data_IF_994468722508
#
_entry.id   IF_994468722508
#
_cell.length_a   1.000
_cell.length_b   1.000
_cell.length_c   1.000
_cell.angle_alpha   90.00
_cell.angle_beta   90.00
_cell.angle_gamma   90.00
#
_symmetry.space_group_name_H-M   'P 1'
#
loop_
_entity.id
_entity.type
_entity.pdbx_description
1 polymer ?
#
# COMPACT_ATOMS: atom_id res chain seq x y z
N UNK A 1 25.35 -24.70 37.97
CA UNK A 1 24.66 -23.50 38.60
C UNK A 1 25.28 -22.66 37.94
N UNK A 2 24.03 -22.58 36.97
CA UNK A 2 22.82 -21.55 37.06
C UNK A 2 23.20 -20.12 37.49
N UNK A 3 22.95 -18.49 36.77
CA UNK A 3 21.71 -18.21 36.31
C UNK A 3 22.49 -16.88 35.48
N UNK A 4 21.62 -16.60 33.72
CA UNK A 4 20.53 -15.93 33.93
C UNK A 4 20.31 -14.65 34.63
N UNK A 5 20.08 -13.86 33.84
CA UNK A 5 19.38 -12.45 34.25
C UNK A 5 18.90 -11.76 33.00
N UNK A 6 17.54 -12.04 32.35
CA UNK A 6 16.40 -11.36 31.98
C UNK A 6 16.66 -9.84 31.86
N UNK A 7 16.52 -9.37 30.82
CA UNK A 7 16.08 -7.76 30.61
C UNK A 7 14.76 -7.65 30.25
N UNK A 8 14.04 -6.86 31.52
CA UNK A 8 12.16 -7.07 31.39
C UNK A 8 12.09 -5.63 31.24
N UNK A 9 10.89 -5.27 30.74
CA UNK A 9 10.30 -4.67 29.99
C UNK A 9 10.63 -3.02 30.51
N UNK A 10 10.17 -1.87 29.43
CA UNK A 10 9.56 -0.54 29.92
C UNK A 10 8.77 -0.20 29.11
N UNK A 11 7.41 -0.35 28.59
CA UNK A 11 6.94 0.29 27.87
C UNK A 11 5.74 1.40 29.08
N UNK A 12 6.35 2.89 28.53
CA UNK A 12 5.68 4.25 29.09
C UNK A 12 4.37 3.50 28.99
N UNK A 13 3.89 3.38 30.69
CA UNK A 13 2.03 3.62 30.96
C UNK A 13 1.82 5.23 31.35
N UNK A 14 1.11 5.86 30.12
CA UNK A 14 0.27 6.71 30.38
C UNK A 14 -0.61 6.53 31.40
N UNK A 15 -0.84 7.37 32.72
CA UNK A 15 -2.09 7.62 33.05
C UNK A 15 -3.04 7.45 32.51
N UNK A 16 -4.22 6.70 32.06
CA UNK A 16 -5.32 7.26 32.02
C UNK A 16 -6.73 6.28 33.13
N UNK A 17 -7.51 7.34 33.43
CA UNK A 17 -8.60 7.02 34.37
C UNK A 17 -9.65 6.34 33.76
N UNK A 18 -9.83 5.03 34.69
CA UNK A 18 -10.63 3.85 34.29
C UNK A 18 -12.44 4.72 34.04
N UNK A 19 -13.00 3.60 33.06
CA UNK A 19 -14.63 3.54 32.23
C UNK A 19 -14.48 4.38 31.07
N UNK A 20 -14.16 3.65 30.09
CA UNK A 20 -15.11 3.12 29.23
C UNK A 20 -14.98 2.08 28.04
N UNK A 21 -15.78 1.25 27.71
CA UNK A 21 -15.76 0.12 26.47
C UNK A 21 -14.25 -0.10 25.87
N UNK A 22 -13.54 -1.28 26.06
CA UNK A 22 -12.12 -2.12 25.25
C UNK A 22 -12.67 -1.26 24.21
N UNK A 23 -11.46 -0.68 22.91
CA UNK A 23 -11.77 0.24 21.72
C UNK A 23 -11.46 -0.90 20.90
N UNK A 24 -12.57 -0.72 19.56
CA UNK A 24 -12.91 -1.86 18.73
C UNK A 24 -11.38 -1.54 17.76
N UNK A 25 -10.50 -0.87 17.78
CA UNK A 25 -8.87 -0.63 17.48
C UNK A 25 -7.97 -1.57 17.92
N UNK A 26 -8.32 -2.85 18.77
CA UNK A 26 -7.58 -3.52 18.97
C UNK A 26 -7.66 -5.13 18.91
N UNK A 27 -8.69 -5.47 17.13
CA UNK A 27 -8.48 -6.30 16.50
C UNK A 27 -7.45 -6.63 16.63
N UNK A 28 -7.17 -8.23 16.91
CA UNK A 28 -6.07 -8.67 17.51
C UNK A 28 -4.85 -9.03 16.13
N UNK A 29 -5.88 -8.77 14.78
CA UNK A 29 -4.86 -8.79 13.38
C UNK A 29 -4.19 -7.45 12.87
N UNK A 30 -4.17 -6.57 13.81
CA UNK A 30 -4.25 -5.34 13.39
C UNK A 30 -3.42 -4.46 13.84
N UNK A 31 -1.63 -4.51 12.80
CA UNK A 31 -1.16 -4.14 13.62
C UNK A 31 -0.37 -2.66 13.23
N UNK A 32 -0.50 -1.59 13.85
CA UNK A 32 0.16 -0.55 13.72
C UNK A 32 1.69 0.22 14.36
N UNK A 33 2.37 0.15 13.45
CA UNK A 33 3.59 0.50 13.74
C UNK A 33 4.31 1.76 12.99
N UNK A 34 3.71 2.95 12.61
CA UNK A 34 4.01 3.92 12.03
C UNK A 34 4.99 4.47 13.04
N UNK A 35 5.09 5.73 12.43
CA UNK A 35 6.60 6.44 13.31
C UNK A 35 7.61 5.99 14.21
N UNK A 36 7.81 4.85 14.19
CA UNK A 36 8.32 3.98 15.88
C UNK A 36 9.95 4.05 15.14
N UNK A 37 10.89 4.75 14.11
CA UNK A 37 11.85 4.82 13.79
C UNK A 37 12.46 3.50 13.36
N UNK A 38 11.46 2.25 12.74
CA UNK A 38 11.96 1.46 12.43
C UNK A 38 12.98 1.20 11.59
N UNK A 39 14.13 0.60 11.47
CA UNK A 39 14.84 0.78 9.98
C UNK A 39 15.20 -0.83 9.33
N UNK A 40 14.02 -1.57 9.65
CA UNK A 40 13.99 -2.96 9.08
C UNK A 40 12.55 -3.34 9.26
N UNK A 41 11.84 -4.42 8.94
CA UNK A 41 10.53 -4.92 9.15
C UNK A 41 11.00 -6.11 10.07
N UNK A 42 10.61 -5.48 11.56
CA UNK A 42 10.95 -6.56 12.58
C UNK A 42 10.26 -8.11 12.62
N UNK A 43 11.16 -9.09 12.77
CA UNK A 43 10.88 -10.75 12.88
C UNK A 43 9.90 -11.06 13.80
N UNK A 44 10.07 -10.01 14.99
CA UNK A 44 9.06 -10.46 16.55
C UNK A 44 7.74 -9.56 15.89
N UNK A 45 7.08 -9.20 14.87
CA UNK A 45 5.47 -8.83 14.45
C UNK A 45 4.93 -10.21 15.12
N UNK A 46 3.53 -10.28 15.04
CA UNK A 46 2.83 -11.56 15.18
C UNK A 46 2.08 -11.70 14.06
N UNK A 47 2.14 -13.16 13.81
CA UNK A 47 1.47 -13.91 13.17
C UNK A 47 0.42 -13.78 12.61
N UNK A 48 -0.68 -13.48 13.09
CA UNK A 48 -2.12 -13.45 12.78
C UNK A 48 -2.64 -11.89 12.51
N UNK A 49 -1.49 -11.10 12.15
CA UNK A 49 -1.74 -10.13 11.61
C UNK A 49 -2.61 -9.82 10.18
N UNK A 50 -3.63 -9.24 9.33
CA UNK A 50 -4.25 -8.89 8.26
C UNK A 50 -4.20 -7.67 7.63
N UNK A 51 -3.74 -6.81 8.74
CA UNK A 51 -3.58 -4.97 8.18
C UNK A 51 -2.24 -4.44 9.28
N UNK A 52 -1.31 -4.00 8.55
CA UNK A 52 0.22 -3.94 9.35
C UNK A 52 -0.11 -2.33 8.05
N UNK A 53 0.44 -1.88 9.51
CA UNK A 53 1.22 -0.50 9.13
C UNK A 53 2.24 -0.04 9.48
N UNK A 54 3.15 0.12 8.50
CA UNK A 54 4.66 0.03 8.64
C UNK A 54 5.43 1.75 8.34
N UNK A 55 4.13 2.29 7.82
CA UNK A 55 4.61 4.00 7.38
C UNK A 55 5.17 4.82 8.27
N UNK A 56 6.02 6.12 7.68
CA UNK A 56 6.85 6.71 7.91
C UNK A 56 7.65 6.31 9.32
N UNK A 57 8.21 5.36 8.83
CA UNK A 57 9.72 4.61 9.46
C UNK A 57 10.79 4.56 8.67
N UNK A 58 11.84 4.16 9.09
CA UNK A 58 13.33 4.68 8.43
C UNK A 58 13.74 2.85 6.99
N UNK A 59 12.66 2.29 6.85
CA UNK A 59 13.26 0.82 6.57
C UNK A 59 13.93 1.78 5.14
N UNK A 60 14.67 0.68 5.01
CA UNK A 60 15.38 1.44 3.61
C UNK A 60 15.61 0.22 2.84
N UNK A 61 16.10 -1.46 3.11
CA UNK A 61 16.11 -2.61 2.80
C UNK A 61 14.76 -3.50 2.82
N UNK A 62 14.09 -3.96 1.94
CA UNK A 62 13.06 -4.96 1.98
C UNK A 62 14.24 -6.33 2.37
N UNK A 63 13.67 -7.12 2.89
CA UNK A 63 14.08 -8.79 2.50
C UNK A 63 12.44 -9.30 2.33
N UNK A 64 12.58 -10.20 1.37
CA UNK A 64 11.14 -11.12 1.30
C UNK A 64 10.41 -11.64 2.64
N UNK A 65 8.84 -11.35 2.36
CA UNK A 65 7.80 -11.07 3.93
C UNK A 65 7.91 -12.63 4.27
N UNK A 66 8.18 -12.91 5.62
CA UNK A 66 8.44 -14.34 5.80
C UNK A 66 6.40 -15.13 5.13
N UNK A 67 6.56 -16.36 4.95
CA UNK A 67 5.44 -16.98 4.63
C UNK A 67 3.95 -16.45 6.37
N UNK A 68 5.02 -16.46 7.13
CA UNK A 68 3.83 -16.18 8.46
C UNK A 68 3.00 -15.14 8.24
N UNK A 69 3.46 -13.67 7.45
CA UNK A 69 2.06 -12.96 6.80
C UNK A 69 1.35 -13.13 5.98
N UNK A 70 0.97 -14.95 5.79
CA UNK A 70 0.25 -15.01 4.65
C UNK A 70 -1.21 -14.46 4.71
N UNK A 71 -1.86 -14.11 5.52
CA UNK A 71 -3.07 -13.41 5.75
C UNK A 71 -3.15 -12.26 5.64
N UNK A 72 -2.11 -11.29 5.09
CA UNK A 72 -2.28 -10.23 5.32
C UNK A 72 -2.96 -9.65 4.08
N UNK A 73 -4.04 -8.92 4.31
CA UNK A 73 -4.66 -8.18 3.41
C UNK A 73 -4.48 -6.68 2.92
N UNK A 74 -3.91 -6.11 4.10
CA UNK A 74 -3.06 -5.18 3.75
C UNK A 74 -2.06 -4.40 4.47
N UNK A 75 -1.12 -3.93 3.02
CA UNK A 75 0.25 -3.30 4.00
C UNK A 75 0.38 -2.02 3.40
N UNK A 76 0.92 -1.03 4.10
CA UNK A 76 1.32 -0.17 4.26
C UNK A 76 2.70 -0.11 4.48
N UNK A 77 3.39 0.69 3.54
CA UNK A 77 5.45 0.80 3.75
C UNK A 77 5.53 1.96 3.23
N UNK A 78 4.52 3.13 3.36
CA UNK A 78 4.65 4.59 2.36
C UNK A 78 5.43 5.69 3.43
N UNK A 79 6.26 6.24 2.88
CA UNK A 79 6.98 6.82 3.74
C UNK A 79 8.84 6.81 4.43
N UNK A 80 8.79 5.41 4.05
CA UNK A 80 9.79 4.76 3.93
C UNK A 80 10.92 4.98 3.17
N UNK A 81 12.34 5.28 3.40
CA UNK A 81 12.93 5.33 2.24
C UNK A 81 13.71 4.01 1.47
N UNK A 82 13.03 3.63 1.14
CA UNK A 82 13.11 1.87 0.36
C UNK A 82 14.28 1.95 -0.83
N UNK A 83 14.41 3.22 -1.60
CA UNK A 83 14.97 3.67 -2.76
C UNK A 83 14.60 2.21 -4.26
N UNK A 84 14.31 1.12 -3.61
CA UNK A 84 14.25 -0.41 -5.18
C UNK A 84 13.51 -1.58 -3.94
N UNK A 85 12.54 -2.01 -4.93
CA UNK A 85 12.06 -2.91 -4.45
C UNK A 85 12.51 -4.49 -4.85
N UNK A 86 13.19 -5.49 -3.90
CA UNK A 86 13.81 -6.60 -4.31
C UNK A 86 13.00 -7.92 -5.37
N UNK A 87 13.53 -8.46 -6.31
CA UNK A 87 12.59 -9.42 -6.56
C UNK A 87 11.88 -10.28 -5.40
N UNK A 88 10.42 -10.35 -5.30
CA UNK A 88 9.67 -11.95 -4.68
C UNK A 88 9.94 -11.26 -3.21
N UNK A 89 9.82 -9.68 -2.73
CA UNK A 89 9.59 -9.21 -1.92
C UNK A 89 8.08 -9.92 -1.15
N UNK A 90 7.20 -9.79 -1.99
CA UNK A 90 5.60 -9.81 -1.80
C UNK A 90 5.49 -10.97 -2.01
N UNK A 91 6.00 -12.09 -2.36
CA UNK A 91 5.95 -13.73 -2.99
C UNK A 91 4.35 -14.57 -2.32
N UNK A 92 4.66 -14.61 -0.82
CA UNK A 92 3.67 -14.85 -0.02
C UNK A 92 3.50 -14.09 0.71
N UNK A 93 2.87 -12.93 0.45
CA UNK A 93 1.80 -12.24 0.82
C UNK A 93 0.14 -12.68 -0.16
N UNK A 94 -0.09 -13.85 -0.70
CA UNK A 94 -0.93 -14.35 -1.75
C UNK A 94 -2.15 -13.65 -1.63
N UNK A 95 -2.81 -13.35 -0.15
CA UNK A 95 -3.97 -12.77 -0.22
C UNK A 95 -4.25 -11.15 0.09
N UNK A 96 -2.95 -10.75 -0.23
CA UNK A 96 -2.70 -9.00 0.36
C UNK A 96 -3.67 -8.57 -1.09
N UNK A 97 -4.54 -7.60 -0.51
CA UNK A 97 -5.57 -6.87 -1.55
C UNK A 97 -4.91 -5.42 -1.50
N UNK A 98 -4.41 -4.63 -0.69
CA UNK A 98 -3.62 -3.15 -0.52
C UNK A 98 -2.33 -3.27 -0.12
N UNK A 99 -1.41 -2.84 -1.44
CA UNK A 99 -0.15 -2.44 -0.75
C UNK A 99 0.46 -0.96 -1.04
N UNK A 100 0.61 -0.10 -0.29
CA UNK A 100 1.24 1.24 -0.31
C UNK A 100 2.55 1.54 -0.25
N UNK A 101 2.76 1.41 -0.93
CA UNK A 101 4.82 2.29 -0.96
C UNK A 101 4.43 3.37 -1.68
N UNK A 102 4.19 4.69 -1.31
CA UNK A 102 3.83 6.24 -1.60
C UNK A 102 4.93 6.60 -0.64
N UNK A 103 5.55 7.62 -1.52
CA UNK A 103 6.86 8.38 -0.99
C UNK A 103 7.44 7.57 -0.85
N UNK A 104 7.95 6.98 -0.86
CA UNK A 104 9.15 5.74 -0.45
C UNK A 104 10.44 5.71 -1.66
N UNK A 105 10.51 6.95 -2.40
CA UNK A 105 11.55 7.22 -2.94
C UNK A 105 12.49 6.02 -4.46
N UNK A 106 11.27 5.21 -4.53
CA UNK A 106 11.68 3.95 -5.60
C UNK A 106 11.88 4.38 -6.73
N UNK A 107 12.93 4.66 -6.88
CA UNK A 107 13.42 4.28 -8.50
C UNK A 107 13.73 3.64 -9.44
N UNK A 108 14.15 2.12 -8.53
CA UNK A 108 14.38 0.44 -9.20
C UNK A 108 13.23 -0.08 -8.46
N UNK A 109 12.04 -0.85 -9.61
CA UNK A 109 11.38 -1.89 -9.28
C UNK A 109 12.44 -3.23 -10.20
N UNK A 110 12.09 -4.25 -9.20
CA UNK A 110 12.61 -5.48 -9.96
C UNK A 110 11.46 -6.31 -11.03
N UNK A 111 11.39 -6.81 -11.99
CA UNK A 111 9.93 -7.20 -13.09
C UNK A 111 9.59 -8.19 -11.85
N UNK A 112 10.30 -9.27 -10.85
CA UNK A 112 9.58 -10.10 -10.36
C UNK A 112 8.95 -9.04 -8.97
N UNK A 113 8.90 -8.36 -8.54
CA UNK A 113 9.23 -7.17 -6.98
C UNK A 113 7.31 -7.93 -6.99
N UNK A 114 6.83 -7.77 -7.58
CA UNK A 114 5.59 -7.86 -7.16
C UNK A 114 4.91 -9.29 -7.43
N UNK A 115 5.45 -10.40 -8.14
CA UNK A 115 5.10 -11.66 -8.26
C UNK A 115 4.53 -12.17 -6.65
N UNK A 116 3.78 -13.61 -7.11
CA UNK A 116 2.98 -13.99 -6.21
C UNK A 116 1.68 -13.23 -5.87
N UNK A 117 1.25 -11.87 -5.69
CA UNK A 117 0.60 -10.80 -5.50
C UNK A 117 -0.71 -11.02 -6.51
N UNK A 118 -1.51 -12.30 -6.30
CA UNK A 118 -2.60 -12.85 -7.10
C UNK A 118 -4.12 -11.91 -6.85
N UNK A 119 -3.99 -11.81 -5.75
CA UNK A 119 -5.56 -11.09 -5.47
C UNK A 119 -5.07 -9.53 -5.23
N UNK A 120 -3.90 -8.68 -5.48
CA UNK A 120 -3.66 -7.46 -5.26
C UNK A 120 -4.82 -6.60 -6.08
N UNK A 121 -5.96 -5.81 -5.23
CA UNK A 121 -6.57 -5.11 -6.04
C UNK A 121 -6.30 -3.81 -6.24
N UNK A 122 -5.28 -3.02 -4.96
CA UNK A 122 -4.86 -1.94 -5.04
C UNK A 122 -3.55 -1.94 -4.97
N UNK A 123 -2.46 -0.76 -5.67
CA UNK A 123 -1.27 -0.52 -6.09
C UNK A 123 -0.85 0.80 -5.63
N UNK A 124 -0.59 1.05 -4.74
CA UNK A 124 -0.41 2.94 -4.63
C UNK A 124 1.26 2.66 -4.87
N UNK A 125 1.91 3.43 -5.85
CA UNK A 125 3.08 4.17 -5.79
C UNK A 125 3.37 5.76 -6.04
N UNK A 126 2.61 6.03 -5.70
CA UNK A 126 2.60 7.49 -5.69
C UNK A 126 3.82 8.08 -5.28
N UNK A 127 4.16 9.45 -5.98
CA UNK A 127 5.26 10.33 -5.20
C UNK A 127 6.40 9.17 -5.12
N UNK A 128 7.11 8.58 -6.60
CA UNK A 128 8.66 8.02 -6.26
C UNK A 128 8.83 8.22 -7.97
N UNK A 129 10.54 8.38 -7.98
CA UNK A 129 10.95 8.87 -9.20
C UNK A 129 11.21 7.65 -10.00
N UNK A 130 9.89 6.90 -10.12
CA UNK A 130 10.22 5.61 -10.89
C UNK A 130 10.34 5.90 -12.24
N UNK A 131 11.06 5.11 -13.26
CA UNK A 131 11.17 5.18 -14.67
C UNK A 131 10.35 4.14 -15.23
N UNK A 132 10.03 3.55 -14.63
CA UNK A 132 9.43 1.96 -15.16
C UNK A 132 8.90 1.06 -13.92
N UNK A 133 7.71 0.36 -14.70
CA UNK A 133 6.58 -0.26 -13.77
C UNK A 133 6.13 -1.19 -14.81
N UNK A 134 6.23 -2.64 -14.33
CA UNK A 134 5.56 -3.88 -14.75
C UNK A 134 4.46 -4.56 -13.46
N UNK A 135 3.62 -4.52 -14.05
CA UNK A 135 2.30 -4.69 -13.29
C UNK A 135 1.46 -6.16 -14.33
N UNK A 136 1.72 -6.87 -15.17
CA UNK A 136 0.81 -7.44 -16.44
C UNK A 136 0.63 -8.47 -15.02
N UNK A 137 1.09 -9.28 -14.49
CA UNK A 137 0.86 -10.42 -13.54
C UNK A 137 0.09 -9.68 -12.33
N UNK A 138 -0.53 -8.74 -12.17
CA UNK A 138 -1.49 -8.13 -11.69
C UNK A 138 -3.36 -8.28 -11.85
N UNK A 139 -3.59 -9.62 -11.73
CA UNK A 139 -4.47 -9.84 -12.47
C UNK A 139 -5.54 -9.14 -12.03
N UNK A 140 -6.02 -9.34 -10.57
CA UNK A 140 -6.89 -8.63 -9.53
C UNK A 140 -7.04 -7.27 -9.57
N UNK A 141 -6.04 -6.51 -10.37
CA UNK A 141 -6.09 -5.13 -9.81
C UNK A 141 -6.96 -4.11 -10.31
N UNK A 142 -8.13 -3.79 -9.59
CA UNK A 142 -8.37 -2.85 -9.65
C UNK A 142 -8.70 -1.53 -9.60
N UNK A 143 -7.37 -1.19 -8.94
CA UNK A 143 -6.77 0.56 -8.49
C UNK A 143 -4.88 0.55 -8.55
N UNK A 144 -4.95 1.04 -9.63
CA UNK A 144 -3.22 1.83 -9.77
C UNK A 144 -3.20 3.37 -9.45
N UNK A 145 -2.64 3.85 -8.71
CA UNK A 145 -2.32 5.12 -8.07
C UNK A 145 -0.39 5.26 -8.75
N UNK A 146 -0.15 5.94 -9.96
CA UNK A 146 1.05 5.78 -10.07
C UNK A 146 1.24 7.68 -10.36
N UNK A 147 0.89 8.62 -9.60
CA UNK A 147 0.85 9.92 -9.64
C UNK A 147 2.19 10.15 -9.63
N UNK A 148 2.55 11.70 -10.13
CA UNK A 148 3.41 12.00 -9.34
C UNK A 148 5.00 11.04 -9.56
N UNK A 149 5.02 10.16 -10.57
CA UNK A 149 6.13 9.31 -10.87
C UNK A 149 7.07 9.71 -12.33
N UNK A 150 8.06 9.64 -12.47
CA UNK A 150 8.68 9.87 -13.93
C UNK A 150 8.77 8.91 -14.83
N UNK A 151 7.88 8.15 -14.98
CA UNK A 151 7.26 7.07 -16.16
C UNK A 151 7.61 7.56 -17.34
N UNK A 152 8.32 7.37 -18.08
CA UNK A 152 8.61 7.88 -19.45
C UNK A 152 7.65 6.49 -20.31
N UNK A 153 7.45 7.60 -21.56
CA UNK A 153 6.54 6.59 -22.25
C UNK A 153 7.40 5.94 -23.39
N UNK A 154 7.91 4.96 -22.91
CA UNK A 154 8.36 3.67 -23.29
C UNK A 154 7.32 3.03 -24.35
N UNK A 155 7.75 1.90 -24.75
CA UNK A 155 6.93 0.61 -25.66
C UNK A 155 6.00 0.40 -24.52
N UNK A 156 7.40 -0.84 -23.72
CA UNK A 156 6.11 -1.41 -21.93
C UNK A 156 5.51 -0.59 -21.41
N UNK A 157 5.60 0.94 -21.52
CA UNK A 157 4.87 2.09 -20.68
C UNK A 157 3.44 1.74 -21.54
N UNK A 158 3.58 2.20 -23.00
CA UNK A 158 2.58 1.96 -24.01
C UNK A 158 1.66 0.19 -24.18
N UNK A 159 2.41 -0.73 -23.53
CA UNK A 159 1.91 -2.07 -23.45
C UNK A 159 1.11 -2.16 -22.48
N UNK A 160 1.25 -1.35 -20.79
CA UNK A 160 0.96 -1.59 -19.93
C UNK A 160 -0.39 -0.25 -20.01
N UNK A 161 -0.72 0.54 -20.57
CA UNK A 161 -1.45 1.67 -20.93
C UNK A 161 -2.65 0.81 -21.87
N UNK A 162 -2.69 0.20 -22.53
CA UNK A 162 -3.36 -0.56 -23.59
C UNK A 162 -3.94 -1.90 -22.40
N UNK A 163 -2.81 -1.97 -21.29
CA UNK A 163 -4.22 -3.46 -20.83
C UNK A 163 -4.65 -2.25 -19.72
N UNK A 164 -4.55 -1.71 -19.07
CA UNK A 164 -5.42 -1.07 -18.13
C UNK A 164 -6.56 -0.87 -19.06
N UNK A 165 -6.45 -0.12 -20.23
CA UNK A 165 -7.90 0.57 -21.18
C UNK A 165 -9.00 -0.66 -21.65
N UNK A 166 -7.92 -1.93 -21.88
CA UNK A 166 -8.96 -3.63 -22.01
C UNK A 166 -9.21 -3.78 -20.71
N UNK A 167 -8.57 -3.88 -19.36
CA UNK A 167 -9.23 -4.04 -17.78
C UNK A 167 -10.63 -2.84 -17.87
N UNK A 168 -10.92 -1.67 -18.81
CA UNK A 168 -11.98 -0.72 -18.58
C UNK A 168 -11.52 0.23 -17.11
N UNK A 169 -10.14 0.53 -17.19
CA UNK A 169 -9.99 1.62 -16.17
C UNK A 169 -10.42 2.74 -16.53
N UNK A 170 -10.74 3.61 -15.96
CA UNK A 170 -11.11 5.17 -15.53
C UNK A 170 -9.75 5.86 -15.10
N UNK A 171 -9.52 7.10 -15.31
CA UNK A 171 -8.56 8.29 -14.53
C UNK A 171 -9.81 8.65 -13.45
N UNK A 172 -9.39 8.24 -12.16
CA UNK A 172 -10.26 8.39 -10.86
C UNK A 172 -10.26 9.89 -10.57
N UNK A 173 -9.28 10.89 -10.72
CA UNK A 173 -9.35 12.15 -10.38
C UNK A 173 -9.94 12.78 -11.21
N UNK A 174 -9.94 12.33 -12.53
CA UNK A 174 -11.15 13.05 -13.31
C UNK A 174 -12.48 12.63 -13.64
N UNK A 175 -12.66 11.34 -13.02
CA UNK A 175 -13.70 10.58 -13.10
C UNK A 175 -13.86 10.33 -14.58
N UNK A 176 -13.07 10.19 -15.58
CA UNK A 176 -13.12 9.81 -16.91
C UNK A 176 -12.49 8.43 -17.29
N UNK A 177 -12.73 7.75 -18.25
CA UNK A 177 -12.74 6.74 -18.71
C UNK A 177 -11.14 6.68 -19.38
N UNK A 178 -10.17 6.23 -19.19
CA UNK A 178 -9.42 5.84 -20.35
C UNK A 178 -9.25 5.76 -21.24
N UNK A 179 -8.84 6.56 -22.91
CA UNK A 179 -9.30 6.26 -24.13
C UNK A 179 -8.08 5.80 -24.44
N UNK A 180 -8.23 5.03 -25.88
CA UNK A 180 -7.15 3.96 -26.41
C UNK A 180 -5.94 5.16 -26.42
N UNK A 181 -5.99 6.46 -27.18
CA UNK A 181 -5.11 7.35 -27.33
C UNK A 181 -4.81 7.55 -26.31
N UNK A 182 -4.86 7.47 -25.11
CA UNK A 182 -4.06 8.19 -23.73
C UNK A 182 -2.58 8.08 -24.08
N UNK A 183 -1.81 8.92 -24.17
CA UNK A 183 -0.12 8.93 -24.14
C UNK A 183 -0.26 9.70 -22.61
N UNK A 184 -0.99 9.30 -21.58
CA UNK A 184 -1.00 9.69 -20.23
C UNK A 184 0.06 8.39 -19.64
N UNK A 185 1.21 8.64 -18.98
CA UNK A 185 2.04 7.58 -18.78
C UNK A 185 2.13 7.69 -17.17
N UNK A 186 1.06 8.98 -16.19
CA UNK A 186 1.29 8.81 -14.55
C UNK A 186 -0.42 9.29 -14.62
N UNK A 187 -0.50 9.08 -13.42
CA UNK A 187 -1.87 8.99 -12.87
C UNK A 187 -2.39 7.97 -12.02
N UNK A 188 -3.65 8.24 -11.11
CA UNK A 188 -4.59 7.63 -10.47
C UNK A 188 -5.80 6.76 -11.39
N UNK A 189 -5.19 5.38 -11.43
CA UNK A 189 -6.07 4.70 -12.24
C UNK A 189 -6.73 3.60 -11.63
N UNK A 190 -8.32 3.45 -11.62
CA UNK A 190 -9.43 2.64 -11.39
C UNK A 190 -10.30 1.82 -12.29
N UNK A 191 -10.78 0.93 -11.90
CA UNK A 191 -11.84 0.20 -12.53
C UNK A 191 -13.00 1.22 -12.83
N UNK A 192 -13.58 1.26 -13.47
CA UNK A 192 -14.80 1.90 -13.97
C UNK A 192 -16.03 1.64 -13.46
N UNK A 193 -15.66 0.46 -12.91
CA UNK A 193 -16.90 -0.52 -11.65
C UNK A 193 -16.34 0.22 -10.60
N UNK A 194 -15.53 0.59 -9.89
CA UNK A 194 -15.31 0.81 -8.72
C UNK A 194 -15.09 2.28 -8.38
N UNK A 195 -15.95 3.22 -9.87
CA UNK A 195 -15.88 4.29 -9.33
C UNK A 195 -17.26 4.53 -9.06
N UNK A 196 -18.07 3.70 -10.21
CA UNK A 196 -19.55 3.59 -10.26
C UNK A 196 -19.93 3.01 -9.00
N UNK A 197 -19.57 2.60 -8.29
CA UNK A 197 -19.80 1.62 -6.97
C UNK A 197 -19.70 3.21 -5.66
N UNK A 198 -18.71 4.25 -6.03
CA UNK A 198 -18.38 4.96 -4.90
C UNK A 198 -19.68 6.21 -5.26
N UNK A 199 -20.37 6.10 -6.46
CA UNK A 199 -21.90 6.70 -6.18
C UNK A 199 -22.70 6.60 -5.63
N UNK A 200 -22.76 4.44 -5.38
CA UNK A 200 -23.47 3.95 -4.43
C UNK A 200 -23.42 3.94 -2.97
N UNK A 201 -22.09 4.09 -2.96
CA UNK A 201 -21.85 3.71 -1.43
C UNK A 201 -21.76 4.93 -0.56
N UNK A 202 -22.02 5.80 -1.09
CA UNK A 202 -22.66 7.76 -0.70
C UNK A 202 -23.99 7.44 -0.23
N UNK A 203 -24.48 6.51 -0.31
CA UNK A 203 -25.74 5.92 -0.06
C UNK A 203 -25.85 4.59 0.93
N UNK A 204 -24.98 4.08 1.18
CA UNK A 204 -25.20 2.59 2.36
C UNK A 204 -23.55 2.00 2.38
N UNK A 205 -23.40 2.07 3.69
CA UNK A 205 -22.10 1.26 4.44
C UNK A 205 -22.47 -0.03 4.13
N UNK A 206 -21.19 -1.05 3.87
CA UNK A 206 -20.44 -1.53 4.91
C UNK A 206 -19.18 -2.23 4.55
N UNK A 207 -18.09 -1.54 4.60
CA UNK A 207 -16.33 -1.50 4.70
C UNK A 207 -15.32 -0.95 5.48
N UNK A 208 -15.55 -0.35 6.74
CA UNK A 208 -15.59 0.97 7.32
C UNK A 208 -13.64 1.11 7.03
N UNK A 209 -12.92 -0.19 7.52
CA UNK A 209 -11.51 0.24 7.36
C UNK A 209 -10.68 -0.05 6.58
N UNK A 210 -11.01 -0.86 5.55
CA UNK A 210 -10.23 -1.20 4.48
C UNK A 210 -10.75 0.39 3.38
N UNK A 211 -12.38 1.18 3.42
CA UNK A 211 -12.21 2.22 2.73
C UNK A 211 -12.09 3.54 3.80
N UNK A 212 -11.73 3.44 4.95
CA UNK A 212 -11.40 4.57 5.66
C UNK A 212 -9.24 4.73 5.35
N UNK A 213 -8.83 3.96 5.32
CA UNK A 213 -7.60 3.76 5.07
C UNK A 213 -7.67 4.36 3.27
N UNK A 214 -8.78 3.34 2.54
CA UNK A 214 -8.28 3.60 1.28
C UNK A 214 -8.73 5.61 1.15
N UNK A 215 -9.60 5.71 1.82
CA UNK A 215 -10.34 7.53 1.98
C UNK A 215 -9.09 8.30 2.37
N UNK A 216 -7.67 7.88 3.15
CA UNK A 216 -6.81 8.21 4.00
C UNK A 216 -5.45 8.53 2.75
N UNK A 217 -5.59 7.25 2.06
CA UNK A 217 -4.72 7.31 0.70
C UNK A 217 -4.72 8.53 -0.31
N UNK A 218 -6.29 8.65 -0.42
CA UNK A 218 -6.66 9.91 -1.18
C UNK A 218 -6.89 11.10 -0.85
N UNK A 219 -6.81 11.22 0.01
CA UNK A 219 -6.98 12.59 0.86
C UNK A 219 -6.08 13.58 0.93
N UNK A 220 -4.69 13.16 0.97
CA UNK A 220 -3.06 13.85 0.62
C UNK A 220 -3.39 14.35 -0.21
N UNK A 221 -4.56 15.61 -0.57
CA UNK A 221 -4.28 17.30 -0.57
C UNK A 221 -3.99 17.98 0.62
N UNK A 222 -2.55 18.00 1.02
CA UNK A 222 -1.98 18.96 2.20
C UNK A 222 -2.70 20.63 1.61
N UNK A 223 -2.33 21.58 2.33
CA UNK A 223 -2.82 22.64 2.00
C UNK A 223 -1.93 23.56 0.61
N UNK A 224 -2.79 24.51 0.61
CA UNK A 224 -2.52 25.50 -0.32
C UNK A 224 -2.60 26.38 0.38
N UNK A 225 -0.40 26.57 0.11
CA UNK A 225 -0.29 27.74 0.98
C UNK A 225 0.36 28.86 -0.07
N UNK A 226 -1.07 29.73 0.23
CA UNK A 226 -1.26 30.76 -0.58
C UNK A 226 -0.37 31.89 0.08
N UNK A 227 0.74 32.37 -0.81
CA UNK A 227 1.55 33.62 -0.89
C UNK A 227 0.59 34.64 -1.33
#
# INVERSE_FOLDING_TARGET
MLSHDSFTHGWGVGQYNGEESDPDWMLRDHGDYRRQGLTQVPSTLPHNLRHLDLSDNHIHHLQPFPAKFSELLYLNLSGNPLHSVPPETFKDLSHLRVLDLSRCDISRLHPDAFKGLFHLQTLILRHNPLQSLDVQDLRALTRLDVSRTSLVASPRMRLFMKHLVRKSFCDCSSRRRLHRSSHRVSGDFCSCAELMERRERDVQSEDKVIQRYRRDVTNDTGPSSNH
#
